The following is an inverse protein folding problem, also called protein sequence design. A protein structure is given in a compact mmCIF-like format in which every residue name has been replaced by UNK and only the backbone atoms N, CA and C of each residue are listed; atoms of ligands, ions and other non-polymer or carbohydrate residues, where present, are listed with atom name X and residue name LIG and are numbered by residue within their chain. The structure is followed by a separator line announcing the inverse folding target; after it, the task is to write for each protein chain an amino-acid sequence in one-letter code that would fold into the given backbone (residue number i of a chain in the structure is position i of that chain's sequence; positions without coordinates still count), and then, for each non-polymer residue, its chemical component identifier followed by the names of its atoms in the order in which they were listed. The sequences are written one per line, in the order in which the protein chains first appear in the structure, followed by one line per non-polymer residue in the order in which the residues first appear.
data_IF_283801998710
#
_entry.id   IF_283801998710
#
_cell.length_a   1.000
_cell.length_b   1.000
_cell.length_c   1.000
_cell.angle_alpha   90.00
_cell.angle_beta   90.00
_cell.angle_gamma   90.00
#
_symmetry.space_group_name_H-M   'P 1'
#
loop_
_entity.id
_entity.type
_entity.pdbx_description
1 polymer ?
2 non-polymer ?
3 non-polymer ?
4 water ?
#
# COMPACT_ATOMS: atom_id res chain seq x y z
N UNK A 2 17.96 7.35 -2.72
CA UNK A 2 16.49 7.15 -2.80
C UNK A 2 16.16 5.67 -2.72
N UNK A 3 14.95 5.38 -2.27
CA UNK A 3 14.51 4.03 -2.04
C UNK A 3 13.10 3.84 -2.59
N UNK A 4 12.75 2.58 -2.79
CA UNK A 4 11.50 2.18 -3.41
C UNK A 4 10.71 1.31 -2.43
N UNK A 5 9.41 1.59 -2.29
CA UNK A 5 8.48 0.75 -1.55
C UNK A 5 7.34 0.41 -2.49
N UNK A 6 6.80 -0.80 -2.38
CA UNK A 6 5.71 -1.24 -3.25
C UNK A 6 4.65 -1.91 -2.37
N UNK A 7 3.42 -1.41 -2.43
CA UNK A 7 2.34 -1.77 -1.51
C UNK A 7 1.04 -1.96 -2.27
N UNK A 8 0.14 -2.73 -1.67
CA UNK A 8 -1.22 -2.90 -2.18
C UNK A 8 -2.16 -2.92 -0.98
N UNK A 9 -3.27 -2.19 -1.07
CA UNK A 9 -4.23 -2.12 0.02
C UNK A 9 -5.61 -1.63 -0.38
N UNK A 10 -6.03 -1.94 -1.60
CA UNK A 10 -7.34 -1.53 -2.06
C UNK A 10 -7.29 -0.68 -3.32
N UNK A 11 -8.36 0.04 -3.61
CA UNK A 11 -8.39 0.85 -4.81
C UNK A 11 -7.19 1.80 -4.82
N UNK A 12 -6.42 1.76 -5.91
CA UNK A 12 -5.17 2.49 -5.88
C UNK A 12 -5.30 4.01 -5.91
N UNK A 13 -6.47 4.53 -6.29
CA UNK A 13 -6.67 5.98 -6.25
C UNK A 13 -6.52 6.50 -4.84
N UNK A 14 -7.17 5.84 -3.89
CA UNK A 14 -7.14 6.27 -2.51
C UNK A 14 -5.78 6.07 -1.86
N UNK A 16 -2.87 6.28 -3.44
CA UNK A 16 -1.99 7.35 -3.89
C UNK A 16 -2.35 8.68 -3.24
N UNK A 17 -3.64 8.95 -3.10
CA UNK A 17 -4.11 10.21 -2.53
C UNK A 17 -3.51 10.47 -1.15
N UNK A 18 -3.43 9.43 -0.33
CA UNK A 18 -2.93 9.59 1.04
C UNK A 18 -1.42 9.43 1.13
N UNK A 19 -0.84 8.44 0.46
CA UNK A 19 0.58 8.17 0.60
C UNK A 19 1.43 9.29 -0.02
N UNK A 20 0.95 9.90 -1.10
CA UNK A 20 1.69 10.99 -1.73
C UNK A 20 1.90 12.16 -0.77
N UNK A 21 1.09 12.27 0.29
CA UNK A 21 1.14 13.39 1.22
C UNK A 21 2.16 13.21 2.33
N UNK A 22 2.72 12.02 2.46
CA UNK A 22 3.67 11.78 3.51
C UNK A 22 4.98 12.54 3.20
N UNK A 23 5.43 13.37 4.17
CA UNK A 23 6.68 14.11 3.89
C UNK A 23 7.85 13.14 3.70
N UNK A 24 8.65 13.37 2.67
CA UNK A 24 9.74 12.48 2.30
C UNK A 24 9.43 11.56 1.12
N UNK A 25 8.14 11.41 0.78
CA UNK A 25 7.79 10.68 -0.43
C UNK A 25 8.03 11.59 -1.63
N UNK A 26 8.84 11.13 -2.58
CA UNK A 26 9.21 11.92 -3.75
C UNK A 26 8.27 11.70 -4.93
N UNK A 27 7.96 10.44 -5.23
CA UNK A 27 7.10 10.11 -6.35
C UNK A 27 6.27 8.92 -5.98
N UNK A 28 5.06 8.88 -6.52
CA UNK A 28 4.20 7.72 -6.42
C UNK A 28 3.66 7.43 -7.82
N UNK A 29 3.47 6.14 -8.11
CA UNK A 29 2.76 5.74 -9.32
C UNK A 29 1.96 4.50 -9.02
N UNK A 30 0.80 4.40 -9.64
CA UNK A 30 -0.09 3.26 -9.39
C UNK A 30 0.02 2.28 -10.54
N UNK A 31 -0.33 1.03 -10.29
CA UNK A 31 -0.16 -0.03 -11.26
C UNK A 31 -0.65 -1.35 -10.75
N UNK A 32 -0.25 -2.39 -11.45
CA UNK A 32 -0.70 -3.76 -11.20
C UNK A 32 0.53 -4.61 -10.92
N UNK A 33 0.51 -5.36 -9.81
CA UNK A 33 1.70 -6.10 -9.44
C UNK A 33 1.30 -7.29 -8.55
N UNK A 34 2.20 -8.26 -8.43
CA UNK A 34 2.00 -9.40 -7.53
C UNK A 34 1.26 -10.57 -8.14
N UNK A 35 0.97 -10.50 -9.44
CA UNK A 35 0.17 -11.52 -10.12
C UNK A 35 0.80 -12.11 -11.36
N UNK A 36 -0.04 -12.52 -12.30
CA UNK A 36 0.39 -13.44 -13.34
C UNK A 36 0.70 -12.80 -14.68
N UNK A 37 -0.20 -11.98 -15.19
CA UNK A 37 -0.15 -11.64 -16.62
C UNK A 37 0.72 -10.43 -16.97
N UNK A 38 1.53 -10.57 -18.03
CA UNK A 38 2.33 -9.44 -18.49
C UNK A 38 1.44 -8.38 -19.13
N UNK A 39 1.95 -7.16 -19.27
CA UNK A 39 1.22 -6.08 -19.95
C UNK A 39 -0.17 -5.84 -19.35
N UNK A 40 -0.23 -5.88 -18.02
CA UNK A 40 -1.49 -5.76 -17.30
C UNK A 40 -2.15 -4.40 -17.51
N UNK A 41 -3.48 -4.40 -17.55
CA UNK A 41 -4.26 -3.18 -17.72
C UNK A 41 -5.41 -3.22 -16.71
N UNK A 42 -6.14 -2.12 -16.64
CA UNK A 42 -7.22 -1.97 -15.69
C UNK A 42 -8.25 -3.09 -15.78
N UNK A 43 -8.69 -3.42 -16.99
CA UNK A 43 -9.72 -4.45 -17.16
C UNK A 43 -9.16 -5.84 -17.43
N UNK A 44 -7.83 -5.95 -17.53
CA UNK A 44 -7.17 -7.24 -17.79
C UNK A 44 -5.85 -7.34 -17.05
N UNK A 45 -5.94 -7.68 -15.76
CA UNK A 45 -4.71 -7.86 -14.96
C UNK A 45 -4.67 -9.12 -14.12
N UNK A 46 -5.52 -10.08 -14.47
CA UNK A 46 -5.46 -11.41 -13.85
C UNK A 46 -5.41 -11.35 -12.33
N UNK A 47 -4.42 -12.02 -11.79
CA UNK A 47 -4.25 -12.13 -10.33
C UNK A 47 -3.43 -11.00 -9.70
N UNK A 48 -3.04 -9.98 -10.49
CA UNK A 48 -2.35 -8.83 -9.92
C UNK A 48 -3.24 -8.08 -8.93
N UNK A 49 -2.58 -7.49 -7.93
CA UNK A 49 -3.21 -6.50 -7.09
C UNK A 49 -3.06 -5.12 -7.72
N UNK A 50 -4.06 -4.26 -7.51
CA UNK A 50 -3.84 -2.81 -7.66
C UNK A 50 -2.85 -2.40 -6.59
N UNK A 51 -1.79 -1.72 -6.99
CA UNK A 51 -0.74 -1.34 -6.07
C UNK A 51 -0.15 0.00 -6.39
N UNK A 52 0.83 0.35 -5.58
CA UNK A 52 1.49 1.65 -5.65
C UNK A 52 2.97 1.45 -5.45
N UNK A 53 3.75 2.14 -6.28
CA UNK A 53 5.18 2.24 -6.13
C UNK A 53 5.51 3.61 -5.59
N UNK A 54 6.33 3.65 -4.55
CA UNK A 54 6.63 4.84 -3.79
C UNK A 54 8.15 5.02 -3.82
N UNK A 55 8.62 6.15 -4.33
CA UNK A 55 10.03 6.45 -4.25
C UNK A 55 10.16 7.49 -3.15
N UNK A 56 11.03 7.21 -2.17
CA UNK A 56 11.13 8.09 -1.02
C UNK A 56 12.60 8.41 -0.71
N UNK A 57 12.78 9.46 0.07
CA UNK A 57 14.11 9.90 0.54
C UNK A 57 14.31 9.34 1.93
N UNK A 58 15.18 8.32 2.09
CA UNK A 58 15.32 7.65 3.39
C UNK A 58 15.91 8.56 4.48
N UNK A 59 16.47 9.70 4.07
CA UNK A 59 16.97 10.67 5.04
C UNK A 59 15.81 11.42 5.70
N UNK A 60 14.69 11.52 4.98
CA UNK A 60 13.53 12.26 5.44
C UNK A 60 12.42 11.37 6.02
N UNK A 61 12.30 10.14 5.52
CA UNK A 61 11.24 9.23 5.95
C UNK A 61 11.76 7.80 5.88
N UNK A 62 11.38 6.97 6.85
CA UNK A 62 11.79 5.57 6.87
C UNK A 62 10.75 4.65 6.24
N UNK A 63 11.23 3.50 5.79
CA UNK A 63 10.35 2.45 5.34
C UNK A 63 9.34 2.07 6.40
N UNK A 64 9.78 1.96 7.64
CA UNK A 64 8.89 1.68 8.74
C UNK A 64 7.75 2.70 8.85
N UNK A 65 8.07 3.98 8.73
CA UNK A 65 7.04 5.00 8.83
C UNK A 65 6.04 4.90 7.67
N UNK A 66 6.53 4.57 6.48
CA UNK A 66 5.64 4.29 5.34
C UNK A 66 4.70 3.13 5.65
N UNK A 67 5.22 2.04 6.20
CA UNK A 67 4.36 0.92 6.56
C UNK A 67 3.37 1.32 7.63
N UNK A 68 3.78 2.15 8.58
CA UNK A 68 2.83 2.59 9.59
C UNK A 68 1.66 3.36 8.96
N UNK A 69 1.95 4.24 8.00
CA UNK A 69 0.84 4.93 7.34
C UNK A 69 -0.03 3.92 6.57
N UNK A 70 0.61 2.99 5.87
CA UNK A 70 -0.11 1.93 5.16
C UNK A 70 -1.13 1.23 6.07
N UNK A 71 -0.68 0.78 7.24
CA UNK A 71 -1.58 0.08 8.17
C UNK A 71 -2.61 1.00 8.83
N UNK A 72 -2.38 2.32 8.78
CA UNK A 72 -3.33 3.30 9.27
C UNK A 72 -4.47 3.59 8.31
N UNK A 73 -4.24 3.43 7.01
CA UNK A 73 -5.17 3.96 6.01
C UNK A 73 -6.02 2.91 5.31
N UNK A 74 -5.68 1.63 5.51
CA UNK A 74 -6.48 0.54 4.93
C UNK A 74 -6.66 -0.53 5.99
N UNK A 75 -7.77 -1.25 5.91
CA UNK A 75 -8.03 -2.36 6.82
C UNK A 75 -7.24 -3.57 6.32
N UNK A 76 -6.18 -4.00 7.06
CA UNK A 76 -5.32 -5.11 6.62
C UNK A 76 -5.85 -6.48 7.04
N UNK A 77 -7.09 -6.52 7.52
CA UNK A 77 -7.66 -7.75 8.09
C UNK A 77 -8.72 -8.40 7.21
N UNK A 78 -9.06 -7.76 6.10
CA UNK A 78 -10.11 -8.27 5.20
C UNK A 78 -9.48 -8.91 3.96
N UNK A 79 -9.63 -10.22 3.81
CA UNK A 79 -9.02 -10.91 2.68
C UNK A 79 -9.74 -10.57 1.37
N UNK A 80 -8.94 -10.15 0.37
CA UNK A 80 -9.45 -9.89 -0.99
C UNK A 80 -10.60 -8.89 -1.03
N UNK A 81 -10.48 -7.85 -0.23
CA UNK A 81 -11.49 -6.82 -0.12
C UNK A 81 -10.92 -5.60 0.56
N UNK A 82 -11.30 -4.41 0.09
CA UNK A 82 -11.07 -3.20 0.85
C UNK A 82 -12.33 -2.36 0.76
N UNK A 83 -13.02 -2.19 1.88
CA UNK A 83 -14.29 -1.46 1.89
C UNK A 83 -15.27 -2.04 0.92
N UNK A 84 -15.77 -1.20 0.02
CA UNK A 84 -16.75 -1.59 -1.00
C UNK A 84 -16.17 -2.40 -2.15
N UNK A 85 -14.85 -2.40 -2.26
CA UNK A 85 -14.15 -3.02 -3.38
C UNK A 85 -13.79 -4.46 -3.06
N UNK A 86 -14.40 -5.40 -3.78
CA UNK A 86 -14.26 -6.83 -3.51
C UNK A 86 -13.50 -7.52 -4.63
N UNK A 87 -12.52 -8.33 -4.25
CA UNK A 87 -11.76 -9.09 -5.21
C UNK A 87 -10.29 -9.10 -4.91
N UNK A 88 -9.58 -10.05 -5.53
CA UNK A 88 -8.14 -10.17 -5.38
C UNK A 88 -7.39 -8.91 -5.83
N UNK A 89 -8.01 -8.10 -6.71
CA UNK A 89 -7.41 -6.84 -7.15
C UNK A 89 -7.20 -5.87 -5.99
N UNK A 90 -7.95 -6.07 -4.90
CA UNK A 90 -8.02 -5.11 -3.81
C UNK A 90 -7.38 -5.62 -2.53
N UNK A 91 -6.59 -6.69 -2.63
CA UNK A 91 -5.99 -7.33 -1.48
C UNK A 91 -4.83 -6.51 -0.87
N UNK A 92 -4.54 -6.82 0.39
CA UNK A 92 -3.46 -6.19 1.13
C UNK A 92 -2.15 -6.95 0.91
N UNK A 93 -1.10 -6.24 0.51
CA UNK A 93 0.20 -6.88 0.31
C UNK A 93 1.35 -5.88 0.45
N UNK A 94 2.48 -6.37 0.92
CA UNK A 94 3.74 -5.62 0.94
C UNK A 94 4.71 -6.38 0.05
N UNK A 95 5.26 -5.68 -0.93
CA UNK A 95 6.21 -6.26 -1.88
C UNK A 95 7.58 -5.73 -1.56
N UNK A 96 8.38 -6.52 -0.85
CA UNK A 96 9.67 -6.04 -0.37
C UNK A 96 10.72 -6.03 -1.48
N UNK A 97 11.55 -5.00 -1.46
CA UNK A 97 12.56 -4.86 -2.50
C UNK A 97 13.89 -5.49 -2.08
N UNK A 98 14.08 -5.74 -0.79
CA UNK A 98 15.30 -6.36 -0.28
C UNK A 98 15.02 -6.97 1.07
N UNK A 99 16.03 -7.65 1.61
CA UNK A 99 15.89 -8.36 2.86
C UNK A 99 15.56 -7.46 4.05
N UNK A 100 16.12 -6.26 4.08
CA UNK A 100 15.84 -5.31 5.15
C UNK A 100 14.35 -4.96 5.18
N UNK A 101 13.77 -4.68 4.00
CA UNK A 101 12.33 -4.41 3.93
C UNK A 101 11.49 -5.62 4.35
N UNK A 102 11.91 -6.83 3.95
CA UNK A 102 11.20 -8.01 4.42
C UNK A 102 11.16 -8.09 5.95
N UNK A 103 12.31 -7.89 6.58
CA UNK A 103 12.42 -7.96 8.02
C UNK A 103 11.54 -6.88 8.68
N UNK A 104 11.57 -5.65 8.15
CA UNK A 104 10.79 -4.58 8.73
C UNK A 104 9.30 -4.85 8.53
N UNK A 105 8.92 -5.39 7.36
CA UNK A 105 7.51 -5.75 7.13
C UNK A 105 7.04 -6.79 8.14
N UNK A 106 7.83 -7.82 8.35
CA UNK A 106 7.47 -8.86 9.29
C UNK A 106 7.37 -8.33 10.72
N UNK A 107 8.34 -7.51 11.12
CA UNK A 107 8.36 -6.90 12.46
C UNK A 107 7.15 -6.00 12.65
N UNK A 108 6.80 -5.26 11.61
CA UNK A 108 5.70 -4.31 11.69
C UNK A 108 4.36 -5.02 11.80
N UNK A 109 4.17 -6.07 10.99
CA UNK A 109 2.98 -6.90 11.14
C UNK A 109 2.88 -7.51 12.55
N UNK A 110 4.00 -8.00 13.09
CA UNK A 110 4.02 -8.51 14.47
C UNK A 110 3.63 -7.42 15.47
N UNK A 111 4.11 -6.20 15.28
CA UNK A 111 3.72 -5.10 16.16
C UNK A 111 2.23 -4.76 16.05
N UNK A 112 1.73 -4.76 14.82
CA UNK A 112 0.32 -4.51 14.54
C UNK A 112 -0.55 -5.50 15.30
N UNK A 113 -0.25 -6.79 15.17
CA UNK A 113 -1.02 -7.81 15.85
C UNK A 113 -0.89 -7.75 17.36
N UNK A 114 0.32 -7.49 17.85
CA UNK A 114 0.56 -7.45 19.31
C UNK A 114 -0.24 -6.33 19.98
N UNK A 115 -0.52 -5.26 19.25
CA UNK A 115 -1.24 -4.10 19.78
C UNK A 115 -2.71 -4.40 20.09
N UNK A 116 -3.30 -5.33 19.35
CA UNK A 116 -4.73 -5.61 19.42
C UNK A 116 -5.65 -4.48 18.97
N UNK A 117 -5.11 -3.46 18.32
CA UNK A 117 -5.89 -2.29 17.91
C UNK A 117 -6.66 -2.49 16.60
N UNK A 118 -6.22 -3.45 15.78
CA UNK A 118 -6.85 -3.68 14.49
C UNK A 118 -7.93 -4.77 14.61
N UNK A 119 -8.88 -4.84 13.65
CA UNK A 119 -10.06 -5.70 13.83
C UNK A 119 -9.86 -7.12 13.31
N UNK A 120 -8.86 -7.80 13.85
CA UNK A 120 -8.63 -9.22 13.57
C UNK A 120 -7.22 -9.45 13.08
N UNK A 121 -6.92 -10.70 12.73
CA UNK A 121 -5.58 -11.04 12.26
C UNK A 121 -5.24 -10.30 10.97
N UNK A 122 -3.98 -9.95 10.82
CA UNK A 122 -3.50 -9.29 9.63
C UNK A 122 -3.39 -10.32 8.50
N UNK A 123 -4.01 -10.06 7.35
CA UNK A 123 -3.97 -10.99 6.21
C UNK A 123 -3.05 -10.50 5.10
N UNK A 124 -2.42 -9.36 5.32
CA UNK A 124 -1.46 -8.78 4.38
C UNK A 124 -0.44 -9.82 3.93
N UNK A 125 -0.27 -9.95 2.61
CA UNK A 125 0.79 -10.80 2.03
C UNK A 125 2.13 -10.10 2.16
N UNK A 126 3.20 -10.87 2.31
CA UNK A 126 4.56 -10.33 2.30
C UNK A 126 5.32 -11.12 1.25
N UNK A 127 5.67 -10.48 0.15
CA UNK A 127 6.29 -11.19 -0.99
C UNK A 127 7.38 -10.33 -1.58
N UNK A 128 8.36 -10.96 -2.25
CA UNK A 128 9.34 -10.16 -2.98
C UNK A 128 8.67 -9.40 -4.11
N UNK A 129 9.15 -8.20 -4.40
CA UNK A 129 8.63 -7.42 -5.51
C UNK A 129 8.99 -8.12 -6.84
N UNK A 130 8.05 -8.10 -7.77
CA UNK A 130 8.23 -8.61 -9.12
C UNK A 130 7.82 -7.49 -10.08
N UNK A 131 7.48 -7.82 -11.32
CA UNK A 131 7.13 -6.80 -12.29
C UNK A 131 6.03 -5.88 -11.76
N UNK A 132 6.20 -4.59 -12.00
CA UNK A 132 5.21 -3.58 -11.67
C UNK A 132 4.73 -2.98 -12.99
N UNK A 133 3.49 -3.27 -13.34
CA UNK A 133 2.90 -2.79 -14.61
C UNK A 133 2.21 -1.46 -14.32
N UNK A 134 2.82 -0.36 -14.72
CA UNK A 134 2.25 0.95 -14.46
C UNK A 134 0.85 1.07 -15.06
N UNK A 135 -0.06 1.63 -14.29
CA UNK A 135 -1.41 1.85 -14.77
C UNK A 135 -1.44 2.94 -15.83
N UNK A 136 -2.48 2.88 -16.64
CA UNK A 136 -2.81 3.86 -17.65
C UNK A 136 -2.74 5.30 -17.10
N UNK A 137 -2.36 6.28 -17.95
CA UNK A 137 -2.24 7.68 -17.46
C UNK A 137 -3.46 8.19 -16.74
N UNK A 138 -4.66 7.80 -17.16
CA UNK A 138 -5.88 8.28 -16.50
C UNK A 138 -5.95 7.91 -15.02
N UNK A 139 -5.26 6.84 -14.62
CA UNK A 139 -5.26 6.45 -13.20
C UNK A 139 -4.24 7.18 -12.34
N UNK A 140 -3.22 7.77 -12.95
CA UNK A 140 -2.17 8.42 -12.19
C UNK A 140 -2.68 9.73 -11.64
N UNK A 141 -2.48 9.98 -10.35
CA UNK A 141 -2.87 11.24 -9.73
C UNK A 141 -4.37 11.51 -9.87
N UNK A 142 -5.19 10.46 -9.89
CA UNK A 142 -6.59 10.62 -10.18
C UNK A 142 -7.27 11.58 -9.23
N UNK A 143 -7.04 11.43 -7.92
CA UNK A 143 -7.70 12.27 -6.92
C UNK A 143 -7.06 13.65 -6.76
N UNK A 144 -5.99 13.93 -7.49
CA UNK A 144 -5.54 15.31 -7.69
C UNK A 144 -6.39 16.01 -8.73
N UNK A 145 -6.65 15.34 -9.83
CA UNK A 145 -7.47 15.91 -10.88
C UNK A 145 -8.94 15.95 -10.48
N UNK A 146 -9.37 14.97 -9.69
CA UNK A 146 -10.75 14.87 -9.20
C UNK A 146 -10.76 14.77 -7.69
N UNK A 147 -10.56 15.91 -7.01
CA UNK A 147 -10.37 15.84 -5.56
C UNK A 147 -11.59 15.33 -4.77
N UNK A 148 -12.78 15.39 -5.37
CA UNK A 148 -13.95 14.82 -4.70
C UNK A 148 -14.27 13.40 -5.13
N UNK A 149 -13.33 12.76 -5.84
CA UNK A 149 -13.56 11.43 -6.39
C UNK A 149 -13.57 10.32 -5.35
N UNK A 150 -13.87 9.12 -5.83
CA UNK A 150 -14.05 7.95 -4.99
C UNK A 150 -12.80 7.56 -4.21
N UNK A 151 -12.98 7.38 -2.89
CA UNK A 151 -11.98 6.74 -2.05
C UNK A 151 -12.63 6.12 -0.81
N UNK A 152 -12.15 4.93 -0.42
CA UNK A 152 -12.55 4.28 0.82
C UNK A 152 -11.39 4.23 1.83
N UNK A 153 -10.28 4.91 1.49
CA UNK A 153 -9.13 5.01 2.38
C UNK A 153 -9.23 6.25 3.23
N UNK A 154 -8.79 6.15 4.48
CA UNK A 154 -8.70 7.30 5.38
C UNK A 154 -7.85 6.88 6.56
N UNK A 155 -7.17 7.83 7.22
CA UNK A 155 -6.30 7.43 8.34
C UNK A 155 -7.11 7.26 9.62
N UNK A 156 -7.12 6.06 10.19
CA UNK A 156 -7.78 5.80 11.46
C UNK A 156 -6.85 6.26 12.58
N UNK A 157 -7.27 7.18 13.46
CA UNK A 157 -6.36 7.61 14.54
C UNK A 157 -6.05 6.48 15.53
N UNK A 158 -6.94 5.48 15.59
CA UNK A 158 -6.79 4.32 16.46
C UNK A 158 -5.85 3.24 15.92
N UNK A 159 -5.50 3.33 14.63
CA UNK A 159 -4.63 2.32 14.00
C UNK A 159 -3.22 2.85 13.91
N UNK A 160 -2.65 3.08 15.10
CA UNK A 160 -1.29 3.57 15.26
C UNK A 160 -0.58 2.75 16.32
N UNK A 161 0.73 2.63 16.16
CA UNK A 161 1.60 1.87 17.05
C UNK A 161 2.38 2.78 17.99
N UNK A 162 2.86 2.23 19.13
CA UNK A 162 3.78 2.99 19.98
C UNK A 162 5.03 3.31 19.15
N UNK A 163 5.50 4.56 19.22
CA UNK A 163 6.71 4.90 18.48
C UNK A 163 7.94 4.81 19.37
N UNK A 164 8.42 3.57 19.51
CA UNK A 164 9.48 3.23 20.45
C UNK A 164 10.83 3.88 20.14
N UNK A 165 10.97 4.38 18.90
CA UNK A 165 12.24 4.96 18.41
C UNK A 165 12.22 6.47 18.32
#
# INVERSE_FOLDING_TARGET
XTKRAVLAGGCFWGXQDLIRKLPGVIETRVGYTGGDVPNATYRNHGTHAEGIEIIFDPERISYRRILELFFQIHDPTTKDRQGNDIGTSYRSAIYYVDDEQKRIAQETIADVEASGLWPGKVVTEVEPVRDFWEAEPEHQNYLERYPNGYTCHFPRPNWVLPRRSAAE
#
